data_IF_654423589706
#
_entry.id   IF_654423589706
#
_cell.length_a   1.000
_cell.length_b   1.000
_cell.length_c   1.000
_cell.angle_alpha   90.00
_cell.angle_beta   90.00
_cell.angle_gamma   90.00
#
_symmetry.space_group_name_H-M   'P 1'
#
loop_
_entity.id
_entity.type
_entity.pdbx_description
1 polymer ?
#
# COMPACT_ATOMS: atom_id res chain seq x y z
N UNK A 1 -22.73 -8.77 6.31
CA UNK A 1 -22.10 -8.32 5.56
C UNK A 1 -21.83 -8.43 3.77
N UNK A 2 -22.14 -8.99 3.47
CA UNK A 2 -21.67 -9.38 1.81
C UNK A 2 -19.95 -10.06 1.65
N UNK A 3 -19.15 -10.20 3.05
CA UNK A 3 -18.15 -10.32 3.11
C UNK A 3 -17.46 -11.85 3.24
N UNK A 4 -18.74 -12.42 3.30
CA UNK A 4 -18.44 -14.31 2.85
C UNK A 4 -17.98 -14.31 4.17
N UNK A 5 -17.43 -16.06 4.51
CA UNK A 5 -16.59 -16.20 5.47
C UNK A 5 -14.87 -15.77 5.69
N UNK A 6 -14.92 -15.46 6.52
CA UNK A 6 -13.37 -14.55 7.01
C UNK A 6 -12.08 -15.64 6.83
N UNK A 7 -12.44 -16.90 6.90
CA UNK A 7 -11.74 -18.56 7.24
C UNK A 7 -11.19 -18.72 5.08
N UNK A 8 -12.13 -18.31 4.43
CA UNK A 8 -12.13 -18.86 3.10
C UNK A 8 -11.47 -17.42 2.43
N UNK A 9 -11.00 -16.23 3.01
CA UNK A 9 -10.42 -15.08 2.17
C UNK A 9 -8.59 -15.88 1.96
N UNK A 10 -8.11 -15.83 0.56
CA UNK A 10 -6.68 -16.25 0.15
C UNK A 10 -5.85 -15.85 1.12
N UNK A 11 -6.17 -14.61 1.77
CA UNK A 11 -4.72 -14.22 2.14
C UNK A 11 -4.74 -14.33 3.98
N UNK A 12 -5.45 -15.43 4.57
CA UNK A 12 -5.98 -15.61 6.00
C UNK A 12 -5.50 -16.83 5.93
N UNK A 13 -4.30 -17.15 7.21
CA UNK A 13 -3.75 -18.59 7.27
C UNK A 13 -4.01 -18.65 8.49
N UNK A 14 -4.33 -19.98 9.35
CA UNK A 14 -4.87 -20.35 10.63
C UNK A 14 -4.11 -21.41 10.75
N UNK A 15 -3.55 -21.84 12.05
CA UNK A 15 -3.51 -23.16 12.40
C UNK A 15 -5.21 -24.02 12.08
N UNK A 16 -5.18 -25.08 12.35
CA UNK A 16 -6.64 -25.71 12.46
C UNK A 16 -7.45 -25.68 13.48
N UNK A 17 -7.05 -25.06 14.26
CA UNK A 17 -8.00 -24.93 15.90
C UNK A 17 -8.20 -23.05 15.61
N UNK A 18 -7.84 -22.22 14.71
CA UNK A 18 -8.25 -20.89 14.65
C UNK A 18 -7.86 -20.35 15.54
N UNK A 19 -6.85 -20.44 16.26
CA UNK A 19 -6.98 -19.90 17.46
C UNK A 19 -5.73 -18.34 17.14
N UNK A 20 -4.46 -19.21 15.87
CA UNK A 20 -3.52 -17.89 15.32
C UNK A 20 -3.97 -17.59 13.85
N UNK A 21 -3.98 -16.61 14.19
CA UNK A 21 -4.38 -16.33 12.42
C UNK A 21 -2.92 -14.74 11.59
N UNK A 22 -2.24 -15.37 10.89
CA UNK A 22 -1.38 -14.76 10.18
C UNK A 22 -2.05 -13.91 8.76
N UNK A 23 -2.05 -12.72 8.50
CA UNK A 23 -2.78 -11.76 6.97
C UNK A 23 -1.29 -11.91 6.46
N UNK A 24 -1.36 -12.27 5.50
CA UNK A 24 -0.20 -11.99 3.95
C UNK A 24 -0.78 -11.65 3.13
N UNK A 25 -0.58 -10.86 2.82
CA UNK A 25 -1.06 -10.03 1.49
C UNK A 25 -0.58 -9.04 0.65
N UNK A 26 -0.55 -8.77 -1.11
CA UNK A 26 0.22 -7.86 -1.62
C UNK A 26 0.11 -6.42 -1.46
N UNK A 27 -0.58 -6.30 -0.43
CA UNK A 27 -1.16 -4.71 -0.73
C UNK A 27 -0.53 -4.48 1.34
N UNK A 28 -0.25 -3.23 0.79
CA UNK A 28 0.55 -2.57 1.91
C UNK A 28 -0.21 -2.12 3.30
N UNK A 29 -1.65 -1.96 2.71
CA UNK A 29 -2.41 -1.41 4.39
C UNK A 29 -3.13 -2.66 4.45
N UNK A 30 -3.08 -2.92 5.82
CA UNK A 30 -3.54 -4.00 6.57
C UNK A 30 -5.22 -3.51 7.06
N UNK A 31 -5.71 -2.51 5.83
CA UNK A 31 -7.32 -2.50 6.26
C UNK A 31 -8.10 -3.25 6.39
N UNK A 32 -7.50 -4.39 5.52
CA UNK A 32 -8.51 -6.12 6.00
C UNK A 32 -9.10 -6.27 7.73
N UNK A 33 -8.07 -5.93 8.16
CA UNK A 33 -8.43 -6.57 9.66
C UNK A 33 -9.52 -5.10 10.68
N UNK A 34 -9.04 -4.25 10.50
CA UNK A 34 -9.89 -3.43 10.69
C UNK A 34 -11.12 -3.23 10.05
N UNK A 35 -11.40 -3.02 8.93
CA UNK A 35 -12.35 -2.33 8.32
C UNK A 35 -13.48 -4.22 8.26
N UNK A 36 -12.90 -5.21 8.99
CA UNK A 36 -13.57 -6.38 9.01
C UNK A 36 -14.37 -6.28 10.12
N UNK A 37 -13.32 -5.77 11.06
CA UNK A 37 -14.08 -5.31 12.87
C UNK A 37 -15.19 -4.60 12.61
N UNK A 38 -14.53 -3.32 11.93
CA UNK A 38 -15.98 -2.15 11.99
C UNK A 38 -16.97 -2.94 11.35
N UNK A 39 -16.66 -3.67 10.53
CA UNK A 39 -18.18 -3.66 9.83
C UNK A 39 -19.26 -4.76 10.62
N UNK A 40 -18.18 -5.46 11.20
CA UNK A 40 -19.10 -6.60 11.91
C UNK A 40 -19.43 -5.98 13.20
N UNK A 41 -19.17 -5.00 13.26
CA UNK A 41 -19.68 -4.07 14.95
C UNK A 41 -20.37 -3.01 14.45
N UNK A 42 -20.69 -2.63 12.78
CA UNK A 42 -22.32 -2.07 12.27
C UNK A 42 -21.19 -0.83 12.34
N UNK A 43 -19.97 -0.19 12.90
CA UNK A 43 -19.40 1.05 13.04
C UNK A 43 -19.10 1.72 11.25
N UNK A 44 -19.13 0.50 10.45
CA UNK A 44 -18.41 0.70 8.90
C UNK A 44 -19.25 0.08 8.27
N UNK A 45 -20.08 0.97 7.26
CA UNK A 45 -20.71 0.81 5.69
C UNK A 45 -19.18 -0.14 4.80
N UNK A 46 -19.91 -1.40 4.44
CA UNK A 46 -19.27 -1.11 2.79
C UNK A 46 -19.82 -1.55 1.89
N UNK A 47 -19.44 -0.41 1.27
CA UNK A 47 -20.44 -0.25 -0.45
C UNK A 47 -19.16 -0.60 -1.79
N UNK A 48 -19.33 -1.37 -2.13
CA UNK A 48 -18.75 -1.66 -3.33
C UNK A 48 -19.44 -1.11 -4.61
N UNK A 49 -18.59 0.01 -5.59
CA UNK A 49 -19.22 0.91 -6.40
C UNK A 49 -18.72 1.97 -6.84
N UNK A 50 -18.88 2.37 -8.35
CA UNK A 50 -17.60 3.54 -8.66
C UNK A 50 -18.68 4.72 -8.51
N UNK A 51 -17.71 6.00 -8.05
CA UNK A 51 -18.69 7.11 -8.09
C UNK A 51 -19.15 7.70 -9.02
N UNK A 52 -20.10 7.70 -9.32
CA UNK A 52 -20.57 8.82 -10.77
C UNK A 52 -20.03 10.15 -10.68
N UNK A 53 -20.55 10.92 -9.90
CA UNK A 53 -20.75 12.21 -9.42
C UNK A 53 -20.47 12.44 -8.11
N UNK A 54 -20.26 13.83 -7.46
CA UNK A 54 -21.11 14.47 -6.18
C UNK A 54 -21.60 15.90 -6.51
N UNK A 55 -22.40 15.71 -5.64
CA UNK A 55 -22.95 16.72 -4.71
C UNK A 55 -22.42 17.07 -3.22
N UNK A 56 -23.28 18.20 -2.98
CA UNK A 56 -23.31 18.73 -1.14
C UNK A 56 -23.28 17.60 -0.42
N UNK A 57 -22.26 17.15 -0.11
CA UNK A 57 -22.75 16.18 1.41
C UNK A 57 -23.16 14.41 0.40
N UNK A 58 -23.27 14.66 -0.60
CA UNK A 58 -23.72 13.32 -1.18
C UNK A 58 -22.61 12.70 -2.42
N UNK A 59 -22.31 11.48 -2.58
CA UNK A 59 -21.86 10.35 -3.37
C UNK A 59 -23.10 9.77 -4.08
N UNK A 60 -22.63 10.35 -5.20
CA UNK A 60 -23.52 9.32 -6.21
C UNK A 60 -22.64 7.97 -6.88
N UNK A 61 -23.70 6.86 -6.86
CA UNK A 61 -22.75 5.63 -7.16
C UNK A 61 -23.50 5.10 -8.51
N UNK A 62 -22.15 4.62 -9.11
CA UNK A 62 -23.05 3.94 -10.44
C UNK A 62 -23.65 2.96 -11.06
N UNK A 63 -24.23 2.53 -9.34
CA UNK A 63 -25.09 1.72 -9.07
C UNK A 63 -27.00 2.22 -9.14
N UNK A 64 -27.08 3.67 -9.20
CA UNK A 64 -28.10 4.47 -8.64
C UNK A 64 -28.12 4.95 -7.05
N UNK A 65 -27.66 4.27 -6.01
CA UNK A 65 -27.40 4.68 -4.81
C UNK A 65 -26.84 5.88 -4.57
N UNK A 66 -27.28 6.70 -3.40
CA UNK A 66 -26.45 8.01 -2.50
C UNK A 66 -26.09 7.47 -1.67
N UNK A 67 -24.34 7.90 -1.55
CA UNK A 67 -24.39 8.22 -0.10
C UNK A 67 -24.29 9.42 0.60
N UNK A 68 -25.37 9.37 1.82
CA UNK A 68 -25.74 11.26 1.90
C UNK A 68 -25.32 11.37 3.16
N UNK A 69 -24.86 12.57 3.65
CA UNK A 69 -24.30 13.33 4.95
C UNK A 69 -22.85 12.91 4.85
N UNK A 70 -21.92 12.89 3.71
CA UNK A 70 -20.72 12.45 3.44
C UNK A 70 -20.11 14.16 3.61
N UNK A 71 -19.47 14.23 4.94
CA UNK A 71 -18.59 15.24 5.73
C UNK A 71 -17.02 15.24 5.15
N UNK A 72 -16.50 14.32 5.00
CA UNK A 72 -15.01 14.00 4.55
C UNK A 72 -14.71 12.95 3.52
N UNK A 73 -14.37 12.72 2.39
CA UNK A 73 -13.85 11.89 1.48
C UNK A 73 -12.43 11.69 1.55
N UNK A 74 -11.94 10.38 2.44
CA UNK A 74 -10.86 10.15 2.29
C UNK A 74 -10.12 8.91 1.06
N UNK A 75 -9.10 9.00 0.16
CA UNK A 75 -8.89 8.51 -1.16
C UNK A 75 -8.03 7.58 -0.82
N UNK A 76 -7.62 6.22 -0.82
CA UNK A 76 -6.77 5.15 -0.55
C UNK A 76 -6.01 4.85 -1.82
N UNK A 77 -5.29 5.40 -2.55
CA UNK A 77 -4.85 4.71 -3.57
C UNK A 77 -3.48 3.52 -3.71
N UNK A 78 -3.89 2.70 -4.23
CA UNK A 78 -2.80 1.55 -4.85
C UNK A 78 -1.68 2.23 -5.69
N UNK A 79 -0.56 1.81 -5.94
CA UNK A 79 0.22 2.00 -7.00
C UNK A 79 0.49 0.92 -7.61
N UNK A 80 0.72 0.89 -8.82
CA UNK A 80 0.57 0.03 -9.76
C UNK A 80 2.07 -0.08 -10.41
N UNK A 81 2.83 -1.11 -10.49
CA UNK A 81 4.12 -0.90 -11.65
C UNK A 81 4.12 -0.48 -12.51
N UNK A 82 4.95 0.59 -13.54
CA UNK A 82 4.55 1.48 -14.42
C UNK A 82 5.76 1.32 -15.38
N UNK A 83 6.06 -0.38 -16.12
CA UNK A 83 6.86 -0.57 -17.30
C UNK A 83 7.46 0.90 -18.04
N UNK A 84 6.66 1.86 -18.17
CA UNK A 84 7.29 3.02 -18.76
C UNK A 84 8.36 3.71 -17.86
N UNK A 85 8.36 3.19 -16.93
CA UNK A 85 9.34 3.71 -15.80
C UNK A 85 10.89 2.93 -15.99
N UNK A 86 10.98 1.55 -15.94
CA UNK A 86 11.39 0.96 -16.08
C UNK A 86 12.20 0.89 -17.73
N UNK A 87 11.55 1.13 -18.49
CA UNK A 87 12.16 1.58 -20.02
C UNK A 87 12.73 2.80 -19.89
N UNK A 88 12.43 3.66 -19.60
CA UNK A 88 13.24 5.44 -19.43
C UNK A 88 14.47 5.13 -18.75
N UNK A 89 14.28 4.04 -17.31
CA UNK A 89 15.59 3.63 -16.62
C UNK A 89 16.29 2.55 -17.60
N UNK A 90 16.21 2.15 -18.61
CA UNK A 90 16.72 0.58 -18.98
C UNK A 90 17.12 -0.43 -17.86
N UNK A 91 16.30 -0.71 -16.79
CA UNK A 91 16.37 -0.98 -15.91
C UNK A 91 16.30 -2.67 -16.56
N UNK A 92 17.03 -3.28 -16.26
CA UNK A 92 17.27 -4.88 -16.70
C UNK A 92 17.26 -5.85 -15.24
N UNK A 93 17.51 -5.06 -14.18
CA UNK A 93 17.38 -6.07 -12.97
C UNK A 93 18.06 -4.82 -11.53
N UNK A 94 17.52 -5.41 -10.59
CA UNK A 94 17.80 -4.36 -9.42
C UNK A 94 18.87 -5.12 -8.38
N UNK A 95 19.49 -4.53 -8.03
CA UNK A 95 20.38 -4.76 -6.99
C UNK A 95 20.61 -3.97 -5.55
N UNK A 96 19.58 -4.70 -4.59
CA UNK A 96 18.87 -4.12 -3.64
C UNK A 96 18.36 -2.88 -4.26
N UNK A 97 18.98 -1.25 -3.69
CA UNK A 97 17.77 -0.12 -4.34
C UNK A 97 18.33 0.44 -5.63
N UNK A 98 19.16 -0.34 -6.33
CA UNK A 98 20.35 0.46 -7.79
C UNK A 98 19.92 -0.20 -8.99
N UNK A 99 19.00 0.42 -9.52
CA UNK A 99 18.94 0.17 -11.27
C UNK A 99 20.36 -0.67 -11.93
N UNK A 100 20.33 -1.66 -11.79
CA UNK A 100 21.46 -2.47 -12.32
C UNK A 100 22.91 -2.51 -11.78
N UNK A 101 22.59 -2.17 -10.51
CA UNK A 101 23.54 -1.90 -9.60
C UNK A 101 24.82 -0.92 -9.19
N UNK A 102 23.87 0.30 -10.29
CA UNK A 102 24.53 1.21 -10.67
C UNK A 102 24.28 2.32 -9.30
N UNK A 103 25.49 2.83 -8.36
CA UNK A 103 24.85 3.25 -6.51
C UNK A 103 24.55 4.66 -6.88
N UNK A 104 24.25 5.15 -8.27
CA UNK A 104 24.02 6.87 -9.20
C UNK A 104 22.59 6.75 -9.60
N UNK A 105 22.11 5.55 -9.50
CA UNK A 105 20.43 5.18 -9.94
C UNK A 105 19.73 4.75 -8.87
N UNK A 106 19.82 5.58 -8.13
CA UNK A 106 18.75 5.19 -6.94
C UNK A 106 17.51 4.69 -7.33
N UNK A 107 16.22 4.10 -6.94
CA UNK A 107 15.20 3.81 -6.85
C UNK A 107 14.64 3.46 -5.67
N UNK A 108 13.43 4.17 -5.00
CA UNK A 108 13.24 3.28 -3.97
C UNK A 108 11.59 2.76 -4.43
N UNK A 109 11.28 1.64 -4.60
CA UNK A 109 10.13 1.45 -4.72
C UNK A 109 9.47 0.97 -3.04
N UNK A 110 8.32 1.22 -3.09
CA UNK A 110 7.59 -0.08 -2.09
C UNK A 110 7.52 -1.19 -2.38
N UNK A 111 8.31 -2.02 -1.35
CA UNK A 111 8.09 -3.31 -1.47
C UNK A 111 6.53 -3.66 -1.72
N UNK A 112 6.50 -4.83 -2.62
CA UNK A 112 5.38 -5.45 -2.86
C UNK A 112 4.75 -6.35 -2.31
N UNK A 113 3.92 -6.91 -1.72
CA UNK A 113 3.33 -7.12 0.07
C UNK A 113 4.14 -7.25 1.12
N UNK A 114 3.31 -7.30 2.12
CA UNK A 114 3.28 -6.86 3.25
C UNK A 114 2.93 -8.52 4.37
N UNK A 115 3.73 -8.93 5.01
CA UNK A 115 2.82 -10.00 6.29
C UNK A 115 2.61 -9.11 7.41
N UNK A 116 1.20 -8.98 7.71
CA UNK A 116 0.71 -8.19 9.01
C UNK A 116 1.71 -8.42 10.40
N UNK A 117 1.84 -9.81 10.67
CA UNK A 117 2.97 -10.02 11.72
C UNK A 117 3.83 -9.06 11.74
N UNK A 118 4.33 -8.41 10.43
CA UNK A 118 5.78 -8.05 11.05
C UNK A 118 5.88 -6.41 10.46
N UNK A 119 4.48 -5.54 10.89
CA UNK A 119 4.65 -4.35 10.51
C UNK A 119 5.59 -3.32 10.96
N UNK A 120 6.72 -3.18 10.21
CA UNK A 120 7.94 -2.35 10.79
C UNK A 120 7.22 -1.15 11.13
N UNK A 121 6.40 0.01 10.07
CA UNK A 121 6.28 1.11 9.81
C UNK A 121 4.85 1.30 8.96
N UNK A 122 4.05 2.59 9.79
CA UNK A 122 2.52 2.64 9.58
C UNK A 122 2.90 3.90 7.64
N UNK A 123 4.33 4.23 7.82
CA UNK A 123 4.53 4.93 7.27
C UNK A 123 5.63 5.22 6.20
N UNK A 124 6.02 5.42 4.97
CA UNK A 124 7.24 5.12 4.41
C UNK A 124 7.63 6.29 4.79
N UNK A 125 7.12 7.71 4.67
CA UNK A 125 7.41 9.09 4.02
C UNK A 125 9.10 9.10 5.08
N UNK A 126 9.02 8.84 6.45
CA UNK A 126 10.37 9.19 6.99
C UNK A 126 11.25 8.34 6.72
N UNK A 127 11.30 7.31 6.67
CA UNK A 127 12.53 6.00 6.05
C UNK A 127 13.01 6.55 4.52
N UNK A 128 11.83 7.27 3.70
CA UNK A 128 12.33 7.96 2.16
C UNK A 128 12.85 9.01 2.55
N UNK A 129 12.54 9.86 3.51
CA UNK A 129 12.99 11.60 3.58
C UNK A 129 14.78 10.81 3.59
N UNK A 130 15.32 10.43 4.83
CA UNK A 130 16.44 9.87 5.56
C UNK A 130 17.34 9.34 4.06
N UNK A 131 16.17 8.60 3.55
CA UNK A 131 17.39 7.90 2.36
C UNK A 131 17.67 8.86 1.48
N UNK A 132 16.55 9.95 1.13
CA UNK A 132 16.71 10.53 -0.04
C UNK A 132 17.94 11.76 0.47
N UNK A 133 18.07 12.16 1.79
CA UNK A 133 19.00 12.73 1.70
C UNK A 133 20.41 12.98 2.11
N UNK A 134 20.77 11.30 2.54
CA UNK A 134 21.38 10.60 2.28
C UNK A 134 22.32 10.03 1.03
N UNK A 135 21.36 9.91 -0.09
CA UNK A 135 22.45 9.53 -1.39
C UNK A 135 21.99 11.01 -1.87
N UNK A 136 21.41 12.20 -1.86
CA UNK A 136 21.94 13.56 -1.93
C UNK A 136 23.13 13.60 -1.86
N UNK A 137 23.49 13.58 -0.47
CA UNK A 137 24.91 13.75 0.03
C UNK A 137 25.72 13.14 -0.76
N UNK A 138 25.72 11.66 -0.87
CA UNK A 138 26.56 11.03 -1.61
C UNK A 138 26.49 11.21 -3.02
N UNK A 139 25.77 11.44 -3.92
CA UNK A 139 25.57 11.99 -4.81
C UNK A 139 26.09 13.93 -5.03
N UNK A 140 26.20 14.65 -3.88
CA UNK A 140 26.86 16.09 -4.16
C UNK A 140 28.45 15.73 -3.92
N UNK A 141 28.85 14.60 -2.98
CA UNK A 141 30.33 13.83 -2.35
C UNK A 141 30.32 12.70 -2.81
N UNK A 142 30.42 12.47 -4.11
CA UNK A 142 30.62 10.98 -4.93
C UNK A 142 32.20 10.27 -3.99
N UNK A 143 33.22 11.05 -3.81
CA UNK A 143 34.27 10.69 -2.87
C UNK A 143 33.85 9.47 -1.37
N UNK A 144 32.37 10.16 -1.07
CA UNK A 144 32.53 9.41 -0.01
C UNK A 144 32.01 8.15 0.16
N UNK A 145 31.08 7.83 -1.14
CA UNK A 145 31.05 6.32 -1.27
C UNK A 145 32.31 4.99 -1.47
N UNK A 146 33.75 5.79 -1.57
CA UNK A 146 34.60 4.93 -1.80
C UNK A 146 34.98 4.44 -0.29
N UNK A 147 34.43 5.31 0.61
CA UNK A 147 35.00 4.75 1.87
C UNK A 147 34.05 4.09 2.74
N UNK A 148 32.64 3.83 2.17
CA UNK A 148 31.86 2.91 3.14
C UNK A 148 32.26 1.33 2.44
#
# INVERSE_FOLDING_TARGET
CGMGDPWKYWSVHSNSERTNVNIIQNSRFGIGDVTFLMVAWGLLEYCEATVKRCSRHTLHLSTGRKLQNVTVVLKALGLLGDYSVDRLHNMKEMVGPFCGGDWRRLIMIDATGMNAANFTTFSTGIGTTDFVITYKFLHDYPREMYKL
#
